data_IF_620806499554
#
_entry.id   IF_620806499554
#
_cell.length_a   1.000
_cell.length_b   1.000
_cell.length_c   1.000
_cell.angle_alpha   90.00
_cell.angle_beta   90.00
_cell.angle_gamma   90.00
#
_symmetry.space_group_name_H-M   'P 1'
#
loop_
_entity.id
_entity.type
_entity.pdbx_description
1 polymer ?
#
# COMPACT_ATOMS: atom_id res chain seq x y z
N UNK A 1 12.30 -20.25 8.65
CA UNK A 1 11.21 -19.91 8.39
C UNK A 1 10.67 -19.44 10.06
N UNK A 2 10.26 -18.33 10.49
CA UNK A 2 9.69 -18.38 11.95
C UNK A 2 8.29 -18.89 11.49
N UNK A 3 7.88 -19.88 12.25
CA UNK A 3 6.43 -20.29 11.80
C UNK A 3 5.36 -18.85 12.36
N UNK A 4 4.57 -18.15 11.66
CA UNK A 4 4.42 -16.90 12.16
C UNK A 4 2.95 -17.75 12.03
N UNK A 5 2.34 -18.23 11.26
CA UNK A 5 1.05 -18.65 10.70
C UNK A 5 0.12 -18.66 12.05
N UNK A 6 1.08 -19.71 12.79
CA UNK A 6 -0.06 -19.73 13.94
C UNK A 6 -0.41 -18.85 14.85
N UNK A 7 0.60 -17.60 15.00
CA UNK A 7 0.42 -16.72 15.91
C UNK A 7 -0.56 -15.42 15.03
N UNK A 8 -0.58 -15.42 13.55
CA UNK A 8 -1.42 -14.76 12.94
C UNK A 8 -3.08 -15.51 12.90
N UNK A 9 -3.20 -16.40 12.93
CA UNK A 9 -4.39 -17.57 13.04
C UNK A 9 -4.99 -16.96 14.33
N UNK A 10 -3.99 -16.95 15.70
CA UNK A 10 -5.16 -16.64 17.12
C UNK A 10 -5.33 -15.12 16.94
N UNK A 11 -4.95 -13.67 16.55
CA UNK A 11 -5.08 -12.76 16.32
C UNK A 11 -6.25 -12.44 14.99
N UNK A 12 -6.21 -12.85 14.29
CA UNK A 12 -7.48 -13.53 13.19
C UNK A 12 -8.49 -13.44 14.05
N UNK A 13 -8.66 -15.20 14.48
CA UNK A 13 -9.84 -15.77 15.21
C UNK A 13 -10.32 -15.04 16.37
N UNK A 14 -9.98 -14.08 17.09
CA UNK A 14 -9.93 -13.34 18.41
C UNK A 14 -11.02 -12.39 17.93
N UNK A 15 -12.55 -12.44 18.53
CA UNK A 15 -13.70 -11.97 18.05
C UNK A 15 -13.64 -10.37 19.09
N UNK A 16 -13.03 -10.79 19.86
CA UNK A 16 -13.13 -9.40 20.73
C UNK A 16 -12.06 -8.12 20.68
N UNK A 17 -11.17 -8.62 19.15
CA UNK A 17 -10.49 -7.51 18.88
C UNK A 17 -11.26 -6.78 18.22
N UNK A 18 -10.86 -5.33 18.21
CA UNK A 18 -11.41 -4.45 17.04
C UNK A 18 -10.32 -4.56 15.70
N UNK A 19 -10.73 -3.86 14.34
CA UNK A 19 -9.55 -4.13 13.88
C UNK A 19 -8.47 -3.13 13.81
N UNK A 20 -8.47 -2.32 14.69
CA UNK A 20 -7.31 -1.17 14.94
C UNK A 20 -6.35 -2.18 16.19
N UNK A 21 -6.99 -2.96 17.09
CA UNK A 21 -6.17 -3.62 17.89
C UNK A 21 -5.48 -5.43 17.35
N UNK A 22 -5.73 -5.32 16.20
CA UNK A 22 -5.54 -6.83 15.73
C UNK A 22 -4.56 -5.79 14.76
N UNK A 23 -4.37 -4.45 14.15
CA UNK A 23 -3.47 -3.86 13.20
C UNK A 23 -2.56 -4.18 14.06
N UNK A 24 -2.27 -3.66 15.45
CA UNK A 24 -1.12 -3.45 16.48
C UNK A 24 -0.45 -4.65 16.98
N UNK A 25 -1.01 -5.29 17.25
CA UNK A 25 -0.58 -6.51 17.31
C UNK A 25 -0.10 -7.39 16.47
N UNK A 26 -0.92 -7.34 14.99
CA UNK A 26 0.19 -7.68 13.82
C UNK A 26 1.74 -7.03 13.69
N UNK A 27 1.52 -5.57 13.88
CA UNK A 27 2.79 -4.90 13.83
C UNK A 27 3.38 -5.29 15.18
N UNK A 28 3.13 -5.51 16.02
CA UNK A 28 3.88 -5.70 17.83
C UNK A 28 4.53 -7.05 17.09
N UNK A 29 3.78 -8.18 16.87
CA UNK A 29 4.52 -9.53 16.16
C UNK A 29 5.56 -9.24 15.42
N UNK A 30 5.13 -8.83 14.23
CA UNK A 30 5.52 -8.59 13.17
C UNK A 30 7.48 -7.83 13.73
N UNK A 31 7.35 -6.76 14.30
CA UNK A 31 8.47 -6.48 15.44
C UNK A 31 9.37 -7.60 15.92
N UNK A 32 8.83 -8.18 17.21
CA UNK A 32 9.00 -9.19 17.53
C UNK A 32 10.04 -10.55 17.09
N UNK A 33 9.46 -10.90 15.61
CA UNK A 33 10.26 -11.57 14.88
C UNK A 33 11.05 -10.36 13.94
N UNK A 34 11.48 -9.78 14.09
CA UNK A 34 12.20 -8.57 12.97
C UNK A 34 12.05 -8.67 11.42
N UNK A 35 10.51 -8.61 11.50
CA UNK A 35 10.27 -9.01 10.30
C UNK A 35 9.37 -7.40 9.96
N UNK A 36 10.40 -6.39 8.89
CA UNK A 36 9.51 -5.39 8.23
C UNK A 36 8.02 -5.57 7.48
N UNK A 37 7.06 -5.82 8.06
CA UNK A 37 5.47 -5.98 7.62
C UNK A 37 5.30 -5.28 6.39
N UNK A 38 4.49 -5.57 5.47
CA UNK A 38 3.95 -4.75 4.51
C UNK A 38 2.61 -4.44 5.30
N UNK A 39 2.18 -3.22 5.06
CA UNK A 39 0.71 -2.78 5.91
C UNK A 39 0.28 -2.01 4.87
N UNK A 40 1.06 -1.45 3.39
CA UNK A 40 -0.34 -1.02 2.38
C UNK A 40 0.45 -1.53 1.06
N UNK A 41 0.20 -1.52 0.35
CA UNK A 41 0.36 -1.23 -1.03
C UNK A 41 -0.42 -0.93 -1.88
N UNK A 42 -0.30 0.31 -3.05
CA UNK A 42 -0.47 1.18 -3.80
C UNK A 42 0.25 0.77 -5.20
N UNK A 43 -0.71 0.78 -6.56
CA UNK A 43 -0.42 1.06 -7.81
C UNK A 43 -0.23 2.33 -7.96
N UNK A 44 0.95 2.83 -8.43
CA UNK A 44 0.87 4.22 -8.96
C UNK A 44 1.60 4.41 -10.21
N UNK A 45 1.76 5.68 -10.67
CA UNK A 45 2.93 6.02 -11.78
C UNK A 45 2.84 7.95 -12.07
N UNK A 46 4.28 7.81 -12.32
CA UNK A 46 4.66 9.72 -12.24
C UNK A 46 4.86 9.52 -14.11
N UNK A 47 4.17 11.09 -14.36
CA UNK A 47 3.93 11.42 -15.68
C UNK A 47 5.43 11.97 -16.55
N UNK A 48 6.19 11.29 -16.64
CA UNK A 48 6.72 11.45 -17.19
C UNK A 48 6.31 11.86 -19.23
N UNK A 49 7.27 12.98 -19.94
CA UNK A 49 6.75 12.81 -21.25
C UNK A 49 7.77 12.27 -22.04
N UNK A 50 7.75 11.69 -23.30
CA UNK A 50 5.74 10.82 -23.34
C UNK A 50 5.69 9.45 -22.53
N UNK A 51 5.79 9.32 -21.58
CA UNK A 51 6.06 7.93 -21.03
C UNK A 51 5.34 7.68 -20.04
N UNK A 52 4.78 7.01 -19.48
CA UNK A 52 4.25 7.43 -17.85
C UNK A 52 5.34 6.09 -17.00
N UNK A 53 6.00 6.09 -16.05
CA UNK A 53 6.73 5.24 -15.52
C UNK A 53 5.51 5.03 -14.55
N UNK A 54 5.24 3.14 -14.34
CA UNK A 54 4.36 2.56 -13.39
C UNK A 54 5.41 2.06 -12.31
N UNK A 55 4.84 2.13 -10.92
CA UNK A 55 5.92 2.44 -9.48
C UNK A 55 4.72 1.52 -8.33
N UNK A 56 5.44 0.68 -7.93
CA UNK A 56 4.69 -0.09 -6.75
C UNK A 56 5.06 1.04 -5.65
N UNK A 57 4.00 1.26 -4.71
CA UNK A 57 4.31 2.09 -3.51
C UNK A 57 4.28 1.01 -1.86
N UNK A 58 5.17 0.38 -1.92
CA UNK A 58 5.14 -0.41 -0.76
C UNK A 58 5.32 0.27 1.03
N UNK A 59 4.32 0.45 1.15
CA UNK A 59 4.23 1.08 3.27
C UNK A 59 4.58 0.01 3.73
N UNK A 60 5.16 0.61 4.84
CA UNK A 60 5.57 -0.48 5.96
C UNK A 60 5.61 0.24 7.10
N UNK A 61 5.87 -0.35 8.73
CA UNK A 61 5.72 0.85 9.60
C UNK A 61 6.69 1.57 10.01
N UNK A 62 8.10 1.22 8.94
CA UNK A 62 9.21 2.73 8.85
C UNK A 62 9.49 3.48 8.02
N UNK A 63 8.89 2.97 6.60
CA UNK A 63 8.90 4.16 5.40
C UNK A 63 8.53 3.56 4.37
N UNK A 64 8.32 3.88 3.26
CA UNK A 64 7.69 3.49 1.61
C UNK A 64 8.47 3.36 0.92
N UNK A 65 8.76 2.12 0.36
CA UNK A 65 9.23 1.31 -1.05
C UNK A 65 8.71 1.80 -2.35
N UNK A 66 9.65 2.80 -3.04
CA UNK A 66 9.47 3.07 -4.38
C UNK A 66 10.00 2.56 -5.52
N UNK A 67 8.97 1.35 -5.98
CA UNK A 67 9.68 0.40 -6.81
C UNK A 67 9.19 -0.01 -8.54
N UNK A 68 10.10 0.44 -8.82
CA UNK A 68 9.89 1.05 -10.95
C UNK A 68 9.52 -0.80 -11.30
N UNK A 69 8.01 -0.81 -11.64
CA UNK A 69 6.93 -1.86 -12.29
C UNK A 69 8.45 -2.13 -13.67
N UNK A 70 8.90 -3.13 -13.59
CA UNK A 70 9.20 -3.87 -15.40
C UNK A 70 7.93 -3.96 -16.48
N UNK A 71 8.33 -4.23 -17.78
CA UNK A 71 7.07 -4.25 -18.12
C UNK A 71 6.06 -5.40 -17.79
N UNK A 72 6.97 -6.91 -17.54
CA UNK A 72 6.50 -7.85 -16.97
C UNK A 72 5.79 -7.92 -15.45
N UNK A 73 6.21 -7.33 -14.87
CA UNK A 73 5.45 -6.82 -13.78
C UNK A 73 3.94 -5.95 -14.00
N UNK A 74 4.11 -5.12 -15.36
CA UNK A 74 2.74 -4.77 -15.56
C UNK A 74 1.35 -5.41 -15.46
N UNK A 75 1.87 -6.58 -16.04
CA UNK A 75 0.57 -7.86 -16.30
C UNK A 75 -0.15 -9.35 -15.39
N UNK A 76 1.55 -9.31 -14.28
CA UNK A 76 1.74 -10.14 -13.48
C UNK A 76 1.35 -9.62 -11.89
N UNK A 77 0.99 -8.19 -11.84
CA UNK A 77 0.97 -7.62 -10.71
C UNK A 77 -0.68 -7.77 -10.09
N UNK A 78 -0.97 -8.71 -9.25
CA UNK A 78 -2.30 -9.37 -8.75
C UNK A 78 -2.50 -7.88 -7.79
N UNK A 79 -3.22 -7.03 -7.88
CA UNK A 79 -3.99 -5.71 -7.46
C UNK A 79 -4.15 -6.72 -6.11
N UNK A 80 -3.43 -5.92 -5.10
CA UNK A 80 -4.16 -6.16 -3.73
C UNK A 80 -5.14 -5.55 -3.43
N UNK A 81 -6.42 -6.54 -2.91
CA UNK A 81 -7.29 -6.21 -2.91
C UNK A 81 -7.63 -4.63 -1.65
N UNK A 82 -7.87 -3.56 -2.37
CA UNK A 82 -8.33 -2.61 -1.31
C UNK A 82 -6.96 -2.07 -0.98
N UNK A 83 -5.58 -2.64 -1.63
CA UNK A 83 -4.22 -2.14 -1.26
C UNK A 83 -3.75 -2.65 0.21
N UNK A 84 -4.05 -3.39 0.75
CA UNK A 84 -4.06 -3.85 1.98
C UNK A 84 -2.89 -4.73 1.71
N UNK A 85 -1.62 -5.06 2.64
CA UNK A 85 -0.51 -6.04 2.64
C UNK A 85 -1.34 -7.09 2.63
N UNK A 86 -0.44 -8.41 2.67
CA UNK A 86 -0.75 -9.81 2.21
C UNK A 86 -1.65 -10.03 3.66
N UNK A 87 -0.24 -10.00 4.67
CA UNK A 87 -0.61 -10.42 5.75
C UNK A 87 -1.48 -9.50 7.04
N UNK A 88 -1.61 -8.53 6.46
CA UNK A 88 -2.60 -7.60 7.00
C UNK A 88 -3.91 -7.75 6.64
N UNK A 89 -4.13 -8.17 5.79
CA UNK A 89 -5.43 -8.66 4.94
C UNK A 89 -5.72 -9.98 5.54
N UNK A 90 -5.19 -10.86 5.85
CA UNK A 90 -5.45 -11.99 5.97
C UNK A 90 -5.62 -12.53 7.72
N UNK A 91 -5.47 -10.94 8.19
CA UNK A 91 -5.54 -10.54 9.83
C UNK A 91 -7.08 -10.21 9.98
N UNK A 92 -7.45 -9.30 9.08
CA UNK A 92 -8.74 -8.63 9.22
C UNK A 92 -9.45 -9.28 8.35
N UNK A 93 -9.18 -10.11 7.60
CA UNK A 93 -10.97 -11.12 6.62
C UNK A 93 -10.44 -12.06 7.41
N UNK A 94 -12.16 -12.53 7.37
CA UNK A 94 -12.48 -13.78 7.91
C UNK A 94 -12.50 -14.92 6.61
N UNK A 95 -12.54 -13.99 5.67
CA UNK A 95 -13.18 -14.91 4.18
C UNK A 95 -11.71 -15.61 3.73
N UNK A 96 -10.49 -15.21 3.94
CA UNK A 96 -9.14 -15.18 3.47
C UNK A 96 -8.28 -16.50 3.66
N UNK A 97 -7.79 -17.56 3.44
CA UNK A 97 -6.93 -18.56 4.24
C UNK A 97 -5.66 -18.00 3.91
N UNK A 98 -4.66 -18.16 4.48
CA UNK A 98 -3.21 -18.21 4.76
C UNK A 98 -2.36 -18.63 3.88
N UNK A 99 -2.63 -19.92 2.75
CA UNK A 99 -2.55 -20.18 1.69
C UNK A 99 -2.52 -19.32 0.15
N UNK A 100 -3.57 -18.30 0.43
CA UNK A 100 -3.79 -17.50 -0.78
C UNK A 100 -2.44 -16.28 -0.52
N UNK A 101 -2.47 -16.06 0.80
CA UNK A 101 -1.40 -15.20 0.79
C UNK A 101 -0.50 -15.37 0.69
N UNK A 102 0.42 -16.78 1.44
CA UNK A 102 1.66 -16.90 1.38
C UNK A 102 2.17 -17.25 -0.25
N UNK A 103 1.69 -17.41 -0.89
CA UNK A 103 2.44 -17.59 -2.60
C UNK A 103 2.11 -15.90 -3.12
N UNK A 104 1.56 -14.66 -2.34
CA UNK A 104 1.54 -13.49 -2.59
C UNK A 104 2.63 -12.17 -1.81
N UNK A 105 3.35 -13.33 -1.06
CA UNK A 105 4.59 -12.65 -0.24
C UNK A 105 5.56 -12.91 -0.86
N UNK A 106 5.51 -14.59 -1.02
CA UNK A 106 6.97 -15.11 -2.15
C UNK A 106 7.14 -14.55 -3.10
N UNK A 107 6.51 -13.64 -3.55
CA UNK A 107 6.52 -12.84 -5.11
C UNK A 107 7.19 -11.35 -4.75
N UNK A 108 7.05 -11.02 -3.50
CA UNK A 108 7.60 -9.88 -2.58
C UNK A 108 9.11 -10.00 -2.30
N UNK A 109 9.09 -11.28 -1.59
CA UNK A 109 10.68 -11.10 -0.89
C UNK A 109 12.00 -12.03 -1.74
N UNK A 110 11.02 -12.44 -2.65
CA UNK A 110 12.27 -12.32 -3.82
C UNK A 110 12.52 -11.68 -4.85
N UNK A 111 12.01 -10.91 -4.96
CA UNK A 111 12.29 -9.10 -5.45
C UNK A 111 12.71 -7.70 -4.19
N UNK A 112 13.35 -8.54 -3.35
CA UNK A 112 14.01 -7.57 -2.44
C UNK A 112 15.53 -7.46 -2.39
N UNK A 113 15.85 -8.48 -3.51
CA UNK A 113 17.29 -7.98 -3.42
C UNK A 113 17.17 -6.71 -4.19
N UNK A 114 17.95 -5.33 -3.43
CA UNK A 114 17.76 -4.14 -4.05
C UNK A 114 18.29 -4.16 -5.38
N UNK A 115 17.24 -3.67 -5.90
CA UNK A 115 16.98 -3.61 -7.18
C UNK A 115 17.53 -1.97 -7.21
N UNK A 116 18.49 -1.48 -8.32
CA UNK A 116 18.85 -0.55 -8.69
C UNK A 116 17.24 0.64 -8.69
N UNK A 117 16.56 0.22 -9.14
CA UNK A 117 14.83 1.03 -9.09
C UNK A 117 14.34 1.22 -8.47
N UNK A 118 15.17 0.92 -6.97
CA UNK A 118 14.04 1.17 -5.84
C UNK A 118 14.21 2.10 -5.31
N UNK A 119 13.75 3.31 -4.50
CA UNK A 119 13.50 4.27 -3.71
C UNK A 119 12.96 3.87 -2.23
N UNK A 120 14.06 3.99 -1.24
CA UNK A 120 13.27 4.03 -0.43
C UNK A 120 12.95 5.40 0.50
N UNK A 121 11.77 6.10 1.19
CA UNK A 121 11.87 7.05 1.58
C UNK A 121 11.23 6.61 3.35
N UNK A 122 11.87 7.36 4.14
CA UNK A 122 11.62 6.74 5.76
C UNK A 122 10.36 7.65 6.02
N UNK A 123 9.91 7.66 6.91
CA UNK A 123 8.65 8.61 7.05
C UNK A 123 9.09 9.79 7.98
N UNK A 124 10.70 9.82 8.72
CA UNK A 124 11.08 11.44 8.91
C UNK A 124 11.25 12.28 8.57
N UNK A 125 11.68 11.41 7.10
CA UNK A 125 12.27 12.56 5.96
C UNK A 125 10.82 13.42 4.89
N UNK A 126 9.71 13.05 5.54
CA UNK A 126 8.55 13.80 5.16
C UNK A 126 8.30 14.79 5.40
N UNK A 127 8.34 16.00 4.75
CA UNK A 127 7.90 17.22 5.23
C UNK A 127 6.49 17.21 4.83
N UNK A 128 5.69 16.85 3.90
CA UNK A 128 4.21 17.18 3.34
C UNK A 128 4.08 15.64 2.42
N UNK A 129 2.90 15.17 3.15
CA UNK A 129 1.97 13.70 2.18
C UNK A 129 0.70 14.51 2.36
N UNK A 130 0.13 14.52 0.89
CA UNK A 130 -1.26 14.91 0.86
C UNK A 130 -1.86 13.85 -0.34
N UNK A 131 -2.57 13.62 0.28
CA UNK A 131 -3.76 12.90 -0.88
C UNK A 131 -4.72 13.27 -1.50
N UNK A 132 -5.31 13.79 -3.12
CA UNK A 132 -6.47 14.22 -3.13
C UNK A 132 -7.24 13.77 -4.44
N UNK A 133 -8.31 13.70 -4.80
CA UNK A 133 -9.09 13.15 -6.25
C UNK A 133 -8.66 14.40 -6.98
N UNK A 134 -8.32 13.52 -8.75
CA UNK A 134 -7.63 14.67 -9.51
C UNK A 134 -9.20 14.52 -10.26
N UNK A 135 -9.48 16.03 -10.02
CA UNK A 135 -10.88 16.44 -10.63
C UNK A 135 -11.45 16.08 -12.14
N UNK A 136 -10.16 16.56 -12.75
CA UNK A 136 -9.74 16.13 -13.75
C UNK A 136 -9.89 14.96 -14.94
N UNK A 137 -10.07 13.98 -13.71
CA UNK A 137 -10.42 12.65 -14.84
C UNK A 137 -11.28 12.11 -14.39
N UNK A 138 -12.28 12.96 -13.72
CA UNK A 138 -13.75 12.52 -13.54
C UNK A 138 -14.50 12.58 -15.21
N UNK A 139 -15.04 11.16 -14.67
CA UNK A 139 -15.86 10.40 -16.06
C UNK A 139 -17.78 10.14 -15.52
N UNK A 140 -18.26 10.68 -16.31
CA UNK A 140 -19.73 10.25 -16.49
C UNK A 140 -19.90 9.27 -17.08
N UNK A 141 -21.07 8.14 -16.51
CA UNK A 141 -21.56 7.43 -17.41
C UNK A 141 -23.10 7.13 -16.64
N UNK A 142 -24.07 6.51 -16.83
CA UNK A 142 -25.43 6.37 -16.69
C UNK A 142 -25.57 5.85 -15.32
N UNK A 143 -24.81 5.16 -14.68
CA UNK A 143 -24.97 5.36 -13.34
C UNK A 143 -24.17 6.14 -12.39
N UNK A 144 -23.73 7.13 -12.98
CA UNK A 144 -23.23 8.38 -12.22
C UNK A 144 -21.60 8.93 -12.86
N UNK A 145 -21.16 9.63 -11.95
CA UNK A 145 -20.09 9.77 -11.74
C UNK A 145 -18.94 9.58 -11.01
N UNK A 146 -17.48 9.34 -11.61
CA UNK A 146 -16.57 8.84 -10.84
C UNK A 146 -15.13 9.53 -11.72
N UNK A 147 -14.18 9.65 -10.35
CA UNK A 147 -13.04 10.23 -10.48
C UNK A 147 -12.26 8.42 -10.75
N UNK A 148 -11.43 8.65 -11.78
CA UNK A 148 -10.61 7.53 -12.71
C UNK A 148 -8.90 7.54 -11.73
N UNK A 149 -8.76 8.72 -10.91
CA UNK A 149 -7.17 8.86 -10.33
C UNK A 149 -7.48 9.91 -9.36
N UNK A 150 -6.65 9.40 -8.53
CA UNK A 150 -6.15 10.19 -7.50
C UNK A 150 -4.82 10.44 -7.69
N UNK A 151 -4.20 11.49 -7.29
CA UNK A 151 -2.77 12.27 -6.72
C UNK A 151 -2.58 12.05 -5.53
N UNK A 152 -1.05 11.30 -5.41
CA UNK A 152 -0.33 10.88 -4.08
C UNK A 152 0.81 12.37 -3.95
N UNK A 153 0.97 13.00 -3.05
CA UNK A 153 2.58 14.19 -3.36
C UNK A 153 2.87 13.90 -2.19
N UNK A 154 4.24 13.22 -1.99
CA UNK A 154 5.08 13.18 -1.12
C UNK A 154 6.15 14.01 -1.26
N UNK A 155 6.73 15.31 -0.57
CA UNK A 155 7.51 15.69 -0.04
C UNK A 155 8.53 15.24 0.55
N UNK A 156 9.50 15.13 0.56
CA UNK A 156 10.95 14.71 1.55
C UNK A 156 11.91 16.02 1.86
N UNK A 157 12.30 15.92 2.62
CA UNK A 157 13.97 16.71 2.51
C UNK A 157 14.41 17.07 1.50
N UNK A 158 14.75 16.39 0.56
CA UNK A 158 15.63 16.14 -0.39
C UNK A 158 14.79 16.06 -2.20
N UNK A 159 13.45 15.51 -2.05
CA UNK A 159 12.71 15.14 -3.31
C UNK A 159 11.40 15.58 -3.34
N UNK A 160 10.45 16.20 -4.57
CA UNK A 160 9.27 15.59 -4.22
C UNK A 160 8.81 14.48 -5.40
N UNK A 161 8.12 13.78 -4.93
CA UNK A 161 7.25 12.78 -5.47
C UNK A 161 5.44 13.49 -5.84
N UNK A 162 5.65 13.27 -7.49
CA UNK A 162 4.17 13.57 -7.54
C UNK A 162 3.29 11.89 -8.54
N UNK A 163 3.35 11.28 -7.66
CA UNK A 163 2.40 9.92 -8.12
C UNK A 163 0.48 10.05 -8.10
N UNK A 164 0.39 9.30 -8.98
CA UNK A 164 -1.07 8.97 -10.00
C UNK A 164 -1.34 7.62 -9.61
N UNK A 165 -2.44 7.09 -9.14
CA UNK A 165 -3.13 6.52 -8.29
C UNK A 165 -4.20 6.29 -9.00
N UNK A 166 -4.69 5.08 -9.94
CA UNK A 166 -5.57 4.76 -10.83
C UNK A 166 -6.38 4.30 -9.65
N UNK A 167 -7.67 4.48 -9.68
CA UNK A 167 -8.93 4.11 -8.74
C UNK A 167 -9.19 2.50 -9.12
N UNK A 168 -9.02 2.25 -10.33
CA UNK A 168 -9.13 0.73 -10.63
C UNK A 168 -8.27 -0.51 -9.97
N UNK A 169 -7.61 0.18 -9.81
CA UNK A 169 -6.18 -0.20 -9.11
C UNK A 169 -6.35 -0.42 -7.66
N UNK A 170 -6.55 0.52 -7.00
CA UNK A 170 -6.06 1.48 -5.54
C UNK A 170 -7.55 0.89 -4.55
N UNK A 171 -8.51 1.31 -5.68
CA UNK A 171 -10.30 1.41 -5.04
C UNK A 171 -10.26 3.06 -5.04
N UNK A 172 -11.66 3.79 -4.57
CA UNK A 172 -12.25 5.27 -4.44
C UNK A 172 -10.87 5.77 -3.84
N UNK A 173 -11.20 7.27 -3.71
CA UNK A 173 -10.37 7.86 -2.71
C UNK A 173 -10.39 7.72 -1.13
N UNK A 174 -12.01 7.75 -0.79
CA UNK A 174 -12.42 7.34 0.61
C UNK A 174 -11.72 6.35 1.39
N UNK A 175 -11.48 5.13 0.73
CA UNK A 175 -10.92 3.89 0.98
C UNK A 175 -9.84 3.49 1.09
N UNK A 176 -8.85 4.59 0.20
CA UNK A 176 -7.27 4.88 -0.40
C UNK A 176 -7.12 6.17 0.82
N UNK A 177 -7.78 7.09 1.20
CA UNK A 177 -7.43 7.83 2.01
C UNK A 177 -7.57 7.21 3.71
N UNK A 178 -8.70 6.34 3.87
CA UNK A 178 -8.61 5.66 5.31
C UNK A 178 -7.69 4.55 5.50
N UNK A 179 -7.08 4.31 4.47
CA UNK A 179 -6.25 3.11 4.74
C UNK A 179 -4.63 3.85 5.28
N UNK A 180 -4.26 4.83 4.28
CA UNK A 180 -3.14 5.54 4.67
C UNK A 180 -3.71 6.06 5.96
N UNK A 181 -4.54 6.77 6.48
CA UNK A 181 -4.69 7.31 7.49
C UNK A 181 -4.50 6.29 8.79
N UNK A 182 -5.11 5.27 8.11
CA UNK A 182 -5.27 3.94 9.57
C UNK A 182 -3.71 3.26 9.71
N UNK A 183 -2.49 3.75 8.57
CA UNK A 183 -1.58 2.39 8.82
C UNK A 183 -0.43 3.61 8.45
N UNK A 184 -0.55 4.41 8.21
CA UNK A 184 0.75 5.44 8.39
C UNK A 184 1.13 6.15 9.61
N UNK A 185 2.57 6.56 9.61
CA UNK A 185 2.61 7.73 10.89
C UNK A 185 3.00 8.80 10.51
N UNK A 186 2.17 9.14 9.18
CA UNK A 186 2.22 10.50 8.82
C UNK A 186 1.18 10.99 8.58
N UNK A 187 1.05 12.72 9.35
CA UNK A 187 -0.08 13.30 9.04
C UNK A 187 -0.65 13.71 7.54
N UNK A 188 -1.74 12.96 7.00
CA UNK A 188 -1.67 13.16 5.53
C UNK A 188 -3.04 14.49 5.81
N UNK A 189 -2.44 15.43 5.13
CA UNK A 189 -3.29 16.90 4.62
C UNK A 189 -3.89 16.41 3.72
N UNK A 190 -5.47 17.36 3.36
CA UNK A 190 -6.26 17.69 2.47
C UNK A 190 -5.58 18.87 1.44
N UNK A 191 -5.62 18.81 -0.02
CA UNK A 191 -5.60 19.93 -0.67
C UNK A 191 -5.86 21.16 0.07
N UNK A 192 -5.56 22.42 0.62
CA UNK A 192 -6.44 23.23 0.99
C UNK A 192 -6.93 23.83 -0.82
#
# INVERSE_FOLDING_TARGET
MVDIEGDLKKIKSDSTLSDTQKIKMFCDLMYERNVEPIILRLSGYIKKKPMKVDYLLTFTPSRIILLRKSIIRKLADPGYVAGLGPHLYYVLSEKIDYSDIKGKDSFVQKTSLQSPDEISIDYKDIKKFVLYPDAKTLVSNMFGTAIKENVLLIHTVHEKFELILPTGKNGDYNKTFYWLKMCIPVKISKQL
#
